data_IF_670018095250
#
_entry.id   IF_670018095250
#
_cell.length_a   1.000
_cell.length_b   1.000
_cell.length_c   1.000
_cell.angle_alpha   90.00
_cell.angle_beta   90.00
_cell.angle_gamma   90.00
#
_symmetry.space_group_name_H-M   'P 1'
#
loop_
_entity.id
_entity.type
_entity.pdbx_description
1 polymer ?
#
# COMPACT_ATOMS: atom_id res chain seq x y z
N UNK A 1 3.43 -0.61 6.33
CA UNK A 1 2.10 -0.64 6.84
C UNK A 1 1.53 -0.45 7.99
N UNK A 2 0.01 0.06 8.14
CA UNK A 2 -0.15 0.92 9.25
C UNK A 2 -0.96 -0.20 10.50
N UNK A 3 -0.09 -0.39 11.43
CA UNK A 3 -0.36 -0.58 12.75
C UNK A 3 -1.93 -0.65 13.29
N UNK A 4 -1.79 -1.64 14.14
CA UNK A 4 -3.43 -1.41 14.70
C UNK A 4 -3.28 0.11 15.74
N UNK A 5 -1.90 0.13 16.11
CA UNK A 5 -2.04 1.63 17.06
C UNK A 5 -1.46 2.70 16.63
N UNK A 6 -1.53 2.74 15.20
CA UNK A 6 -1.49 3.51 14.26
C UNK A 6 -0.26 4.15 14.23
N UNK A 7 0.91 3.17 14.50
CA UNK A 7 2.85 3.52 14.14
C UNK A 7 2.60 3.05 12.69
N UNK A 8 3.65 3.16 11.88
CA UNK A 8 4.00 2.32 10.47
C UNK A 8 5.02 1.09 10.94
N UNK A 9 5.18 0.22 9.94
CA UNK A 9 6.36 -0.61 9.89
C UNK A 9 6.38 -0.95 8.80
N UNK A 10 7.57 -1.60 8.25
CA UNK A 10 7.68 -2.10 6.99
C UNK A 10 6.95 -3.61 6.87
N UNK A 11 6.39 -3.57 5.39
CA UNK A 11 5.89 -5.27 5.35
C UNK A 11 6.86 -6.33 6.19
N UNK A 12 7.74 -6.23 5.51
CA UNK A 12 8.83 -7.70 6.10
C UNK A 12 8.75 -7.71 7.43
N UNK A 13 8.86 -6.71 8.33
CA UNK A 13 8.66 -6.82 9.85
C UNK A 13 7.31 -7.12 10.41
N UNK A 14 6.31 -7.13 9.51
CA UNK A 14 4.97 -7.96 10.17
C UNK A 14 5.09 -9.10 10.26
N UNK A 15 4.25 -9.51 12.15
CA UNK A 15 4.56 -10.40 12.18
C UNK A 15 2.85 -11.26 12.61
N UNK A 16 2.74 -12.50 12.15
CA UNK A 16 1.17 -13.69 12.38
C UNK A 16 0.98 -12.83 13.77
N UNK A 17 -0.34 -12.49 14.17
CA UNK A 17 -0.87 -12.04 15.37
C UNK A 17 -0.46 -10.73 15.90
N UNK A 18 0.14 -9.81 14.91
CA UNK A 18 0.49 -8.21 14.92
C UNK A 18 -0.82 -7.53 14.61
N UNK A 19 -1.38 -6.63 15.31
CA UNK A 19 -2.46 -6.19 14.80
C UNK A 19 -2.22 -4.79 13.37
N UNK A 20 -2.85 -4.69 12.49
CA UNK A 20 -2.67 -4.23 11.26
C UNK A 20 -4.25 -3.23 11.37
N UNK A 21 -4.06 -2.09 10.93
CA UNK A 21 -4.84 -0.93 10.27
C UNK A 21 -5.74 -0.97 9.34
N UNK A 22 -6.68 -1.55 8.32
CA UNK A 22 -7.16 -1.73 7.67
C UNK A 22 -8.65 -1.19 7.50
N UNK A 23 -9.02 -0.19 6.25
CA UNK A 23 -10.04 -0.04 5.91
C UNK A 23 -10.78 -0.65 4.52
N UNK A 24 -11.97 -0.88 4.72
CA UNK A 24 -12.70 -0.86 3.89
C UNK A 24 -13.02 0.13 2.96
N UNK A 25 -12.60 -0.58 1.37
CA UNK A 25 -12.76 0.99 0.19
C UNK A 25 -14.12 1.84 0.22
N UNK A 26 -15.79 0.75 0.68
CA UNK A 26 -16.38 1.33 0.86
C UNK A 26 -17.29 2.34 2.17
N UNK A 27 -15.74 2.03 3.17
CA UNK A 27 -15.96 2.68 4.91
C UNK A 27 -15.11 3.51 4.61
N UNK A 28 -15.49 4.54 5.72
CA UNK A 28 -14.73 5.65 6.02
C UNK A 28 -14.03 4.86 7.20
N UNK A 29 -14.03 4.15 7.81
CA UNK A 29 -14.04 3.67 9.19
C UNK A 29 -12.43 3.07 8.94
N UNK A 30 -11.44 2.95 9.88
CA UNK A 30 -10.48 2.66 10.09
C UNK A 30 -11.12 1.16 11.03
N UNK A 31 -10.63 0.02 10.28
CA UNK A 31 -10.52 -1.42 11.55
C UNK A 31 -9.28 -1.76 11.72
N UNK A 32 -9.07 -3.03 12.78
CA UNK A 32 -8.03 -2.81 13.21
C UNK A 32 -8.34 -4.56 13.24
N UNK A 33 -7.67 -5.68 12.62
CA UNK A 33 -7.49 -6.87 12.77
C UNK A 33 -6.14 -7.87 13.15
N UNK A 34 -5.96 -9.12 13.22
CA UNK A 34 -4.66 -9.40 13.56
C UNK A 34 -4.22 -10.26 12.21
N UNK A 35 -3.48 -10.49 11.88
CA UNK A 35 -2.41 -10.86 11.05
C UNK A 35 -2.36 -12.30 11.02
N UNK A 36 -3.26 -12.82 10.40
CA UNK A 36 -3.93 -14.32 10.09
C UNK A 36 -2.16 -15.14 9.33
N UNK A 37 -1.24 -15.06 8.69
CA UNK A 37 -0.56 -15.40 7.72
C UNK A 37 0.30 -14.57 7.00
N UNK A 38 1.43 -14.96 7.01
CA UNK A 38 2.37 -14.03 6.17
C UNK A 38 2.84 -14.78 4.87
N UNK A 39 2.64 -13.77 3.52
CA UNK A 39 2.82 -14.27 2.14
C UNK A 39 4.19 -13.90 1.86
N UNK A 40 5.61 -14.76 1.75
CA UNK A 40 6.65 -14.33 1.97
C UNK A 40 7.51 -14.74 0.80
N UNK A 41 8.35 -14.06 -0.10
CA UNK A 41 8.48 -14.54 -1.50
C UNK A 41 9.82 -14.23 -1.26
N UNK A 42 10.65 -14.92 -1.97
CA UNK A 42 12.41 -14.84 -1.73
C UNK A 42 13.13 -14.22 -2.95
N UNK A 43 11.77 -14.24 -4.04
CA UNK A 43 11.91 -14.33 -5.83
C UNK A 43 11.05 -13.25 -6.19
N UNK A 44 10.72 -12.27 -5.78
CA UNK A 44 10.10 -11.17 -6.49
C UNK A 44 11.13 -10.42 -7.04
N UNK A 45 11.46 -10.04 -8.16
CA UNK A 45 12.30 -9.55 -9.34
C UNK A 45 11.89 -8.20 -9.35
N UNK A 46 10.61 -7.96 -9.42
CA UNK A 46 9.52 -6.83 -10.19
C UNK A 46 8.65 -6.14 -8.74
N UNK A 47 9.94 -4.80 -8.58
CA UNK A 47 9.30 -3.88 -7.80
C UNK A 47 8.58 -2.53 -8.04
N UNK A 48 7.66 -1.69 -7.27
CA UNK A 48 7.14 -0.59 -7.79
C UNK A 48 7.91 0.49 -6.68
N UNK A 49 8.07 1.70 -6.82
CA UNK A 49 8.16 3.01 -6.11
C UNK A 49 7.23 3.88 -6.28
N UNK A 50 6.14 3.83 -5.52
CA UNK A 50 5.00 4.39 -5.99
C UNK A 50 5.24 5.70 -4.99
N UNK A 51 4.93 6.94 -5.43
CA UNK A 51 5.08 8.15 -4.64
C UNK A 51 3.99 9.03 -4.60
N UNK A 52 2.86 9.10 -3.71
CA UNK A 52 1.75 9.93 -3.65
C UNK A 52 1.87 11.47 -2.40
N UNK A 53 1.27 12.05 -2.91
CA UNK A 53 0.87 13.08 -2.44
C UNK A 53 0.33 12.93 -1.21
N UNK A 54 0.36 14.01 0.05
CA UNK A 54 0.39 14.19 0.66
C UNK A 54 0.17 15.49 1.80
N UNK A 55 -0.59 15.74 2.65
CA UNK A 55 -0.69 16.98 2.86
C UNK A 55 0.71 17.57 3.84
N UNK A 56 1.66 16.36 3.81
CA UNK A 56 2.91 16.33 4.85
C UNK A 56 4.29 16.53 3.92
N UNK A 57 3.57 16.83 2.42
CA UNK A 57 4.56 16.34 1.30
C UNK A 57 4.39 14.89 0.86
N UNK A 58 5.49 14.73 -0.05
CA UNK A 58 5.00 13.91 -1.21
C UNK A 58 5.83 12.45 -0.30
N UNK A 59 4.88 11.37 -0.46
CA UNK A 59 5.62 9.94 0.39
C UNK A 59 5.83 8.83 -0.20
N UNK A 60 7.16 8.19 -0.49
CA UNK A 60 6.85 6.72 -1.42
C UNK A 60 6.51 5.34 -0.54
N UNK A 61 5.61 4.69 -1.24
CA UNK A 61 5.44 3.56 -1.06
C UNK A 61 6.60 2.35 -1.75
N UNK A 62 7.42 1.26 -1.14
CA UNK A 62 8.09 0.66 -2.03
C UNK A 62 7.06 -0.86 -1.83
N UNK A 63 6.95 -1.11 -2.87
CA UNK A 63 6.33 -3.15 -3.25
C UNK A 63 5.92 -3.79 -3.93
N UNK A 64 5.75 -4.85 -4.01
CA UNK A 64 5.97 -5.61 -5.71
C UNK A 64 4.99 -4.61 -6.57
N UNK A 65 5.36 -5.53 -7.45
CA UNK A 65 4.68 -4.18 -8.70
C UNK A 65 3.39 -5.10 -9.20
N UNK A 66 3.19 -6.47 -8.54
CA UNK A 66 1.64 -6.58 -8.63
C UNK A 66 0.55 -6.27 -7.31
N UNK A 67 1.18 -5.97 -6.78
CA UNK A 67 0.23 -5.18 -5.26
C UNK A 67 -0.65 -4.96 -5.97
N UNK A 68 -1.76 -5.20 -4.70
CA UNK A 68 -2.92 -4.51 -5.28
C UNK A 68 -2.95 -2.93 -4.32
N UNK A 69 -3.52 -2.05 -5.27
CA UNK A 69 -4.59 -0.55 -5.02
C UNK A 69 -5.56 -0.31 -4.94
N UNK A 70 -6.19 0.18 -4.30
CA UNK A 70 -7.16 0.65 -4.43
C UNK A 70 -7.45 1.92 -5.21
N UNK A 71 -8.00 1.91 -6.34
CA UNK A 71 -7.78 2.95 -7.42
C UNK A 71 -9.79 3.71 -6.92
N UNK A 72 -9.84 4.64 -6.56
CA UNK A 72 -10.85 5.51 -6.04
C UNK A 72 -11.36 5.80 -7.73
N UNK A 73 -10.67 6.47 -8.67
CA UNK A 73 -11.27 7.04 -9.92
C UNK A 73 -11.38 5.98 -10.66
N UNK A 74 -11.11 4.54 -10.52
CA UNK A 74 -12.04 3.45 -11.37
C UNK A 74 -12.84 2.47 -10.55
N UNK A 75 -13.08 2.97 -9.37
CA UNK A 75 -13.53 1.85 -8.35
C UNK A 75 -12.99 0.51 -8.51
N UNK A 76 -11.80 0.08 -8.70
CA UNK A 76 -11.47 -1.27 -8.54
C UNK A 76 -9.88 -1.36 -7.86
N UNK A 77 -9.83 -2.35 -7.50
CA UNK A 77 -7.96 -3.12 -7.40
C UNK A 77 -7.20 -3.01 -8.38
N UNK A 78 -5.95 -2.31 -8.30
CA UNK A 78 -4.75 -2.20 -9.27
C UNK A 78 -4.15 -2.67 -9.16
N UNK A 79 -2.83 -3.47 -10.01
CA UNK A 79 -1.27 -3.67 -9.89
C UNK A 79 -0.70 -2.40 -9.89
N UNK A 80 0.02 -2.22 -8.67
CA UNK A 80 1.18 -1.00 -8.47
C UNK A 80 1.69 -0.73 -9.99
N UNK A 81 2.09 -1.48 -10.61
CA UNK A 81 2.61 -1.16 -11.68
C UNK A 81 1.40 -0.66 -12.87
N UNK A 82 0.62 -0.85 -12.43
CA UNK A 82 -0.69 -0.21 -13.75
C UNK A 82 -1.00 1.22 -12.91
N UNK A 83 -0.79 1.79 -11.53
CA UNK A 83 -1.13 3.21 -11.31
C UNK A 83 -0.46 4.03 -12.02
N UNK A 84 -1.15 5.39 -12.61
CA UNK A 84 -0.59 6.32 -13.45
C UNK A 84 -0.83 7.65 -12.52
N UNK A 85 0.60 8.33 -12.79
CA UNK A 85 0.22 9.80 -12.13
C UNK A 85 -0.92 10.32 -12.37
N UNK A 86 -1.52 11.24 -11.40
CA UNK A 86 -2.84 11.73 -10.86
C UNK A 86 -4.36 10.37 -10.68
N UNK A 87 -3.66 9.30 -10.78
CA UNK A 87 -4.82 7.99 -9.92
C UNK A 87 -5.14 8.68 -8.59
N UNK A 88 -5.99 8.44 -8.18
CA UNK A 88 -6.33 8.99 -6.53
C UNK A 88 -6.53 7.16 -6.01
N UNK A 89 -5.87 7.54 -4.73
CA UNK A 89 -6.30 6.15 -4.18
C UNK A 89 -6.98 6.35 -2.74
N UNK A 90 -7.19 5.61 -2.04
CA UNK A 90 -8.53 6.24 -0.39
C UNK A 90 -7.42 5.90 0.15
N UNK A 91 -6.91 6.94 1.14
CA UNK A 91 -6.74 7.13 2.70
C UNK A 91 -8.02 7.07 3.60
N UNK A 92 -6.82 6.71 4.58
CA UNK A 92 -7.60 6.33 5.83
C UNK A 92 -9.05 7.76 5.85
N UNK A 93 -10.17 7.72 6.47
CA UNK A 93 -10.73 8.77 6.89
C UNK A 93 -11.10 9.42 5.50
N UNK A 94 -11.92 8.95 4.54
CA UNK A 94 -12.50 9.42 3.20
C UNK A 94 -11.62 10.35 2.73
N UNK A 95 -10.33 10.47 2.74
CA UNK A 95 -8.97 10.99 2.35
C UNK A 95 -8.65 10.54 1.03
N UNK A 96 -7.96 11.48 0.12
CA UNK A 96 -7.74 10.59 -1.07
C UNK A 96 -6.41 11.29 -1.06
N UNK A 97 -5.55 10.16 -2.22
CA UNK A 97 -4.00 10.51 -2.42
C UNK A 97 -3.58 10.39 -3.50
N UNK A 98 -3.27 11.62 -4.39
CA UNK A 98 -2.92 11.37 -5.63
C UNK A 98 -1.55 11.00 -6.17
N UNK A 99 -1.25 10.05 -6.78
CA UNK A 99 -0.15 9.40 -7.34
C UNK A 99 0.43 10.28 -8.11
N UNK A 100 1.98 10.51 -7.86
CA UNK A 100 2.80 11.97 -8.47
C UNK A 100 3.98 11.06 -9.24
N UNK A 101 4.38 10.15 -9.02
CA UNK A 101 4.98 9.31 -9.28
C UNK A 101 5.02 8.04 -9.54
N UNK A 102 5.64 7.10 -10.37
CA UNK A 102 5.51 5.55 -10.19
C UNK A 102 6.49 5.16 -11.15
N UNK A 103 7.61 4.31 -10.10
CA UNK A 103 8.60 3.60 -10.48
C UNK A 103 8.89 2.28 -10.60
N UNK A 104 8.75 1.66 -11.51
CA UNK A 104 9.23 0.31 -11.81
C UNK A 104 10.57 0.25 -11.61
N UNK A 105 11.18 -1.18 -10.92
CA UNK A 105 12.70 -1.77 -11.07
C UNK A 105 12.14 -2.94 -10.78
N UNK A 106 13.26 -4.14 -11.41
CA UNK A 106 14.24 -5.38 -11.29
C UNK A 106 14.85 -5.02 -10.11
N UNK A 107 14.81 -5.68 -8.78
CA UNK A 107 15.49 -5.86 -7.76
C UNK A 107 15.81 -7.19 -7.22
N UNK A 108 16.50 -7.74 -6.11
CA UNK A 108 16.38 -8.87 -5.67
C UNK A 108 16.05 -8.79 -3.78
N UNK A 109 15.10 -8.06 -3.77
CA UNK A 109 14.34 -7.84 -2.39
C UNK A 109 13.66 -8.82 -1.47
N UNK A 110 13.81 -9.28 -0.85
CA UNK A 110 13.27 -10.28 -0.16
C UNK A 110 11.58 -9.29 0.44
N UNK A 111 10.38 -9.69 0.19
CA UNK A 111 9.37 -9.75 0.52
C UNK A 111 8.19 -10.29 1.56
#
# INVERSE_FOLDING_TARGET
MLMGDGTNKPIKDVAIGGPVANADPESSRLQVHLVAALHVTDNDTDFDDLTVSTPAGPKTITTTAHHLFWSATLHRWLDAAALKVGEQLTTPGDGRASVVANRQYTGANRT
#
